data_IF_221209251619
#
_entry.id   IF_221209251619
#
_cell.length_a   1.000
_cell.length_b   1.000
_cell.length_c   1.000
_cell.angle_alpha   90.00
_cell.angle_beta   90.00
_cell.angle_gamma   90.00
#
_symmetry.space_group_name_H-M   'P 1'
#
loop_
_entity.id
_entity.type
_entity.pdbx_description
1 polymer ?
#
# COMPACT_ATOMS: atom_id res chain seq x y z
N UNK A 1 -17.58 -9.21 -10.00
CA UNK A 1 -16.84 -8.88 -8.63
C UNK A 1 -16.67 -7.47 -9.52
N UNK A 2 -16.82 -6.62 -8.63
CA UNK A 2 -16.60 -4.95 -9.44
C UNK A 2 -14.42 -4.38 -8.63
N UNK A 3 -14.13 -4.35 -10.36
CA UNK A 3 -12.36 -4.23 -9.66
C UNK A 3 -12.75 -2.31 -9.79
N UNK A 4 -13.90 -1.58 -9.77
CA UNK A 4 -13.60 0.02 -9.30
C UNK A 4 -12.65 0.18 -8.32
N UNK A 5 -12.98 -0.60 -7.13
CA UNK A 5 -12.25 -0.14 -5.64
C UNK A 5 -10.78 -0.28 -5.86
N UNK A 6 -10.56 -1.94 -6.24
CA UNK A 6 -9.00 -1.73 -6.32
C UNK A 6 -7.65 -0.50 -7.50
N UNK A 7 -8.84 -0.56 -8.25
CA UNK A 7 -8.64 0.82 -9.39
C UNK A 7 -7.87 1.92 -8.64
N UNK A 8 -9.05 2.32 -7.94
CA UNK A 8 -9.74 3.38 -7.41
C UNK A 8 -8.79 3.87 -5.71
N UNK A 9 -7.99 2.67 -5.52
CA UNK A 9 -7.31 2.84 -3.85
C UNK A 9 -5.46 2.49 -4.72
N UNK A 10 -5.55 2.19 -5.76
CA UNK A 10 -4.33 2.01 -6.49
C UNK A 10 -3.99 3.60 -6.92
N UNK A 11 -5.08 4.40 -7.87
CA UNK A 11 -4.88 5.36 -8.38
C UNK A 11 -4.71 6.65 -7.40
N UNK A 12 -5.32 6.27 -6.28
CA UNK A 12 -5.45 7.31 -5.03
C UNK A 12 -4.09 7.54 -4.64
N UNK A 13 -3.62 6.13 -4.40
CA UNK A 13 -2.13 5.99 -3.98
C UNK A 13 -0.86 6.71 -4.57
N UNK A 14 -1.21 6.17 -6.13
CA UNK A 14 -0.36 7.29 -7.22
C UNK A 14 -0.09 8.32 -6.88
N UNK A 15 -1.33 8.85 -6.85
CA UNK A 15 -1.76 10.34 -6.84
C UNK A 15 -1.01 11.30 -5.67
N UNK A 16 -1.39 10.35 -4.39
CA UNK A 16 -0.85 10.99 -2.95
C UNK A 16 0.21 10.80 -2.82
N UNK A 17 1.12 9.78 -3.86
CA UNK A 17 2.85 9.89 -3.59
C UNK A 17 3.01 10.99 -4.35
N UNK A 18 2.39 11.14 -5.65
CA UNK A 18 2.80 12.20 -6.88
C UNK A 18 2.95 13.73 -5.93
N UNK A 19 2.16 14.15 -5.41
CA UNK A 19 1.62 15.07 -4.53
C UNK A 19 2.12 15.31 -3.26
N UNK A 20 3.25 14.46 -2.67
CA UNK A 20 4.16 13.90 -1.45
C UNK A 20 4.98 15.19 -1.05
N UNK A 21 5.00 16.05 -0.23
CA UNK A 21 5.84 16.77 0.77
C UNK A 21 6.98 16.53 1.26
N UNK A 22 6.56 14.94 1.43
CA UNK A 22 7.10 14.43 3.16
C UNK A 22 7.09 13.11 2.64
N UNK A 23 8.13 12.37 3.50
CA UNK A 23 7.96 11.00 3.30
C UNK A 23 6.77 9.91 4.09
N UNK A 24 5.98 10.95 5.26
CA UNK A 24 5.00 10.33 5.67
C UNK A 24 4.00 10.69 4.62
N UNK A 25 3.38 11.56 3.75
CA UNK A 25 2.32 11.52 2.95
C UNK A 25 2.81 10.29 1.82
N UNK A 26 4.35 9.93 1.49
CA UNK A 26 4.66 9.04 0.25
C UNK A 26 4.38 7.80 1.04
N UNK A 27 4.91 7.45 2.20
CA UNK A 27 4.32 6.19 3.14
C UNK A 27 3.13 5.67 3.06
N UNK A 28 2.12 7.07 3.33
CA UNK A 28 0.94 6.50 2.80
C UNK A 28 0.07 6.73 1.61
N UNK A 29 0.92 7.21 0.48
CA UNK A 29 0.43 6.79 -0.92
C UNK A 29 0.68 5.77 -0.99
N UNK A 30 1.99 5.07 -0.66
CA UNK A 30 1.93 3.66 -0.90
C UNK A 30 1.69 2.36 -0.21
N UNK A 31 0.87 2.53 1.07
CA UNK A 31 -0.36 1.67 2.03
C UNK A 31 -1.25 1.95 1.04
N UNK A 32 -2.01 2.91 0.47
CA UNK A 32 -3.08 2.67 -0.70
C UNK A 32 -3.15 2.43 -1.85
N UNK A 33 -1.92 2.06 -2.12
CA UNK A 33 -1.23 1.02 -3.26
C UNK A 33 -1.90 -0.45 -2.72
N UNK A 34 -1.03 -0.91 -1.71
CA UNK A 34 -0.47 -2.00 -0.82
C UNK A 34 -2.52 -2.83 -0.42
N UNK A 35 -3.38 -1.49 0.11
CA UNK A 35 -4.78 -1.58 0.57
C UNK A 35 -5.70 -2.04 -0.92
N UNK A 36 -4.76 -1.41 -2.39
CA UNK A 36 -5.85 -1.50 -3.49
C UNK A 36 -5.41 -2.93 -4.04
N UNK A 37 -4.22 -3.37 -3.49
CA UNK A 37 -3.77 -4.91 -4.05
C UNK A 37 -4.35 -5.92 -2.90
N UNK A 38 -4.61 -5.67 -1.99
CA UNK A 38 -5.11 -6.47 -0.88
C UNK A 38 -7.13 -6.64 -1.51
N UNK A 39 -7.31 -5.95 -1.78
CA UNK A 39 -9.04 -5.20 -2.48
C UNK A 39 -8.67 -6.11 -3.62
N UNK A 40 -8.00 -6.06 -4.34
CA UNK A 40 -8.08 -7.09 -5.44
C UNK A 40 -7.74 -8.46 -5.39
N UNK A 41 -6.81 -9.05 -4.51
CA UNK A 41 -6.58 -10.28 -3.75
C UNK A 41 -8.75 -10.46 -3.19
N UNK A 42 -9.40 -10.13 -2.47
CA UNK A 42 -10.42 -9.91 -2.14
C UNK A 42 -11.19 -9.94 -2.94
N UNK A 43 -11.16 -9.56 -4.01
CA UNK A 43 -12.14 -9.63 -5.22
C UNK A 43 -11.55 -11.18 -6.30
N UNK A 44 -10.57 -11.62 -5.97
CA UNK A 44 -10.42 -13.09 -6.79
C UNK A 44 -11.65 -13.98 -5.80
N UNK A 45 -11.73 -13.90 -4.46
CA UNK A 45 -12.03 -14.99 -3.94
C UNK A 45 -11.32 -15.99 -3.17
N UNK A 46 -9.97 -15.95 -3.47
CA UNK A 46 -9.22 -17.04 -2.68
C UNK A 46 -8.35 -16.04 -1.52
N UNK A 47 -8.83 -17.25 -0.51
CA UNK A 47 -7.90 -16.41 0.90
C UNK A 47 -7.01 -16.75 1.21
N UNK A 48 -6.29 -17.36 0.39
CA UNK A 48 -4.25 -17.37 0.36
C UNK A 48 -3.88 -16.23 -0.59
N UNK A 49 -4.48 -15.69 -1.70
CA UNK A 49 -3.52 -14.49 -2.09
C UNK A 49 -4.19 -13.71 -0.72
N UNK A 50 -5.48 -13.41 -0.57
CA UNK A 50 -5.58 -12.47 0.74
C UNK A 50 -4.61 -12.13 1.52
N UNK A 51 -4.01 -13.43 2.29
CA UNK A 51 -3.17 -14.25 3.48
C UNK A 51 -1.69 -13.13 2.89
N UNK A 52 -1.34 -13.57 1.27
CA UNK A 52 -0.25 -13.06 0.94
C UNK A 52 -0.27 -11.88 0.54
N UNK A 53 -0.65 -11.34 0.14
CA UNK A 53 -0.93 -9.85 -0.10
C UNK A 53 -1.13 -9.38 1.33
N UNK A 54 -1.70 -9.38 2.09
CA UNK A 54 -1.65 -8.89 3.93
C UNK A 54 -0.39 -9.07 4.42
N UNK A 55 0.06 -10.16 4.42
CA UNK A 55 1.23 -10.27 5.04
C UNK A 55 2.78 -9.95 4.25
N UNK A 56 2.61 -9.57 3.18
CA UNK A 56 3.53 -8.68 1.76
C UNK A 56 3.33 -7.16 2.12
N UNK A 57 2.05 -6.78 2.55
CA UNK A 57 1.54 -5.28 2.54
C UNK A 57 2.36 -5.08 4.53
N UNK A 58 2.04 -6.12 4.85
CA UNK A 58 2.71 -5.36 6.63
C UNK A 58 4.30 -5.42 6.58
N UNK A 59 4.98 -6.39 5.80
CA UNK A 59 6.38 -6.27 5.50
C UNK A 59 6.78 -5.43 4.94
N UNK A 60 5.71 -4.93 3.64
CA UNK A 60 6.25 -3.09 3.11
C UNK A 60 5.99 -2.33 4.04
N UNK A 61 5.08 -2.00 4.96
CA UNK A 61 4.88 -0.47 5.78
C UNK A 61 6.00 -1.03 6.60
N UNK A 62 6.49 -2.16 7.49
CA UNK A 62 7.78 -2.20 8.45
C UNK A 62 8.90 -1.69 7.89
N UNK A 63 9.50 -1.87 6.54
CA UNK A 63 10.61 -1.47 6.00
C UNK A 63 10.65 -0.45 5.97
N UNK A 64 9.35 0.67 4.97
CA UNK A 64 9.30 1.84 4.78
C UNK A 64 9.45 2.62 5.96
N UNK A 65 8.80 2.29 7.07
CA UNK A 65 8.90 2.53 8.23
C UNK A 65 10.56 2.82 8.91
N UNK A 66 11.00 1.72 8.96
CA UNK A 66 12.45 1.32 8.70
C UNK A 66 13.33 1.87 8.30
N UNK A 67 13.04 2.06 7.31
CA UNK A 67 13.61 3.08 6.46
C UNK A 67 13.55 4.69 6.67
N UNK A 68 12.11 5.30 7.16
CA UNK A 68 12.28 6.50 7.32
C UNK A 68 12.52 6.92 8.23
N UNK A 69 12.68 5.94 9.52
CA UNK A 69 13.32 5.78 10.78
C UNK A 69 14.77 6.41 10.60
N UNK A 70 15.76 5.53 10.04
CA UNK A 70 17.06 5.32 9.43
C UNK A 70 17.53 7.02 8.84
N UNK A 71 16.79 7.37 8.07
CA UNK A 71 17.22 8.35 7.98
C UNK A 71 16.39 9.68 8.15
N UNK A 72 16.28 9.90 9.59
CA UNK A 72 15.94 10.90 10.49
C UNK A 72 16.84 10.83 11.32
N UNK A 73 17.91 9.93 11.53
CA UNK A 73 18.92 9.70 12.83
C UNK A 73 20.31 9.67 12.21
N UNK A 74 20.38 9.80 10.39
CA UNK A 74 21.56 9.92 10.26
C UNK A 74 21.32 11.42 9.58
#
# INVERSE_FOLDING_TARGET
MNAALPIALIAAGLVAILAARDRVRTIIGAELVVLGAIAAAVSSGDPNMVAVASAVGVADTLLLVAAAFKLSHD
#
